data_IF_285054151327
#
_entry.id   IF_285054151327
#
_cell.length_a   1.000
_cell.length_b   1.000
_cell.length_c   1.000
_cell.angle_alpha   90.00
_cell.angle_beta   90.00
_cell.angle_gamma   90.00
#
_symmetry.space_group_name_H-M   'P 1'
#
loop_
_entity.id
_entity.type
_entity.pdbx_description
1 polymer ?
#
# COMPACT_ATOMS: atom_id res chain seq x y z
N UNK A 1 -18.84 5.48 -2.80
CA UNK A 1 -19.17 4.28 -3.84
C UNK A 1 -19.06 5.32 -5.21
N UNK A 2 -19.25 6.52 -5.48
CA UNK A 2 -19.02 7.66 -6.93
C UNK A 2 -17.50 8.12 -7.26
N UNK A 3 -16.57 8.09 -6.64
CA UNK A 3 -15.41 8.50 -6.55
C UNK A 3 -13.95 7.86 -7.57
N UNK A 4 -14.67 6.44 -7.14
CA UNK A 4 -13.37 5.51 -7.89
C UNK A 4 -13.80 5.23 -9.35
N UNK A 5 -14.98 5.55 -10.28
CA UNK A 5 -15.61 5.43 -11.84
C UNK A 5 -15.07 6.50 -12.19
N UNK A 6 -14.73 8.16 -12.08
CA UNK A 6 -14.29 9.17 -12.45
C UNK A 6 -12.66 8.95 -13.02
N UNK A 7 -12.66 9.67 -13.85
CA UNK A 7 -11.29 10.02 -14.86
C UNK A 7 -10.42 10.84 -13.63
N UNK A 8 -9.19 9.92 -13.36
CA UNK A 8 -7.73 10.60 -12.56
C UNK A 8 -7.31 12.01 -13.16
N UNK A 9 -6.60 13.10 -12.73
CA UNK A 9 -5.85 13.55 -12.86
C UNK A 9 -5.38 13.98 -14.59
N UNK A 10 -4.51 12.30 -14.05
CA UNK A 10 -3.64 11.86 -15.30
C UNK A 10 -4.35 11.89 -16.25
N UNK A 11 -5.19 11.07 -15.70
CA UNK A 11 -6.41 10.63 -17.37
C UNK A 11 -6.77 11.88 -18.58
N UNK A 12 -7.24 12.63 -17.49
CA UNK A 12 -8.03 14.09 -17.93
C UNK A 12 -6.55 14.96 -19.03
N UNK A 13 -5.89 15.04 -17.82
CA UNK A 13 -4.26 16.21 -18.73
C UNK A 13 -3.96 15.39 -19.78
N UNK A 14 -3.76 14.04 -19.80
CA UNK A 14 -2.82 13.23 -21.05
C UNK A 14 -4.10 13.57 -21.79
N UNK A 15 -5.22 12.65 -21.66
CA UNK A 15 -5.96 13.31 -23.16
C UNK A 15 -6.10 14.67 -23.75
N UNK A 16 -6.17 15.66 -22.85
CA UNK A 16 -6.57 17.18 -23.31
C UNK A 16 -5.31 17.62 -23.68
N UNK A 17 -3.72 16.99 -23.53
CA UNK A 17 -2.60 16.93 -24.08
C UNK A 17 -2.52 16.47 -25.80
N UNK A 18 -2.72 14.92 -25.62
CA UNK A 18 -2.69 14.45 -27.01
C UNK A 18 -3.61 14.19 -27.87
N UNK A 19 -4.89 14.64 -27.24
CA UNK A 19 -5.80 14.21 -28.34
C UNK A 19 -5.96 15.11 -29.60
N UNK A 20 -5.63 16.89 -29.72
CA UNK A 20 -5.51 17.62 -30.55
C UNK A 20 -4.17 17.20 -31.31
N UNK A 21 -3.24 16.41 -30.96
CA UNK A 21 -2.00 15.68 -31.85
C UNK A 21 -2.88 14.55 -32.66
N UNK A 22 -3.48 13.92 -31.94
CA UNK A 22 -3.69 12.41 -32.47
C UNK A 22 -4.96 12.75 -33.43
N UNK A 23 -5.82 13.82 -33.14
CA UNK A 23 -7.09 14.36 -34.12
C UNK A 23 -6.56 15.50 -35.54
N UNK A 24 -5.37 15.60 -35.40
CA UNK A 24 -4.61 16.44 -36.60
C UNK A 24 -3.94 15.15 -37.02
N UNK A 25 -2.99 14.02 -36.95
CA UNK A 25 -2.90 12.72 -37.48
C UNK A 25 -3.77 11.96 -38.07
N UNK A 26 -4.57 11.71 -37.80
CA UNK A 26 -6.30 11.18 -38.18
C UNK A 26 -7.03 12.47 -39.41
N UNK A 27 -7.07 13.28 -39.71
CA UNK A 27 -7.11 14.06 -40.52
C UNK A 27 -6.38 14.36 -41.39
N UNK A 28 -4.95 14.23 -41.26
CA UNK A 28 -4.16 14.07 -42.02
C UNK A 28 -4.22 12.60 -42.83
N UNK A 29 -4.19 11.74 -42.26
CA UNK A 29 -4.99 10.21 -43.04
C UNK A 29 -5.62 10.73 -43.68
N UNK A 30 -6.72 11.47 -43.39
CA UNK A 30 -8.26 11.26 -43.99
C UNK A 30 -8.32 11.92 -45.17
N UNK A 31 -7.15 13.02 -45.14
CA UNK A 31 -7.25 14.01 -46.48
C UNK A 31 -5.64 14.87 -47.07
N UNK A 32 -4.64 14.08 -46.48
CA UNK A 32 -3.27 14.46 -46.60
C UNK A 32 -3.14 16.03 -46.96
N UNK A 33 -2.89 16.59 -47.58
CA UNK A 33 -2.39 18.07 -47.63
C UNK A 33 -3.47 18.46 -48.13
N UNK A 34 -4.73 18.15 -48.08
CA UNK A 34 -5.76 19.20 -48.24
C UNK A 34 -6.08 20.15 -47.01
N UNK A 35 -5.73 19.36 -45.98
CA UNK A 35 -5.96 20.18 -44.77
C UNK A 35 -5.65 21.27 -44.21
N UNK A 36 -4.69 21.95 -45.43
CA UNK A 36 -4.19 22.92 -44.92
C UNK A 36 -4.94 24.09 -46.24
N UNK A 37 -5.38 23.24 -47.33
CA UNK A 37 -6.35 24.19 -48.28
C UNK A 37 -7.55 24.66 -48.10
N UNK A 38 -8.16 23.82 -47.00
CA UNK A 38 -9.56 23.87 -46.65
C UNK A 38 -9.59 23.43 -45.61
N UNK A 39 -10.65 25.09 -45.06
CA UNK A 39 -10.78 25.81 -43.92
C UNK A 39 -12.00 24.85 -43.48
N UNK A 40 -12.74 24.23 -44.41
CA UNK A 40 -14.12 23.46 -44.19
C UNK A 40 -13.78 21.85 -43.49
N UNK A 41 -12.46 21.21 -43.85
CA UNK A 41 -11.76 20.18 -43.25
C UNK A 41 -11.90 20.75 -41.01
N UNK A 42 -10.70 21.86 -40.97
CA UNK A 42 -11.33 22.37 -39.58
C UNK A 42 -12.62 22.73 -38.97
N UNK A 43 -13.43 23.02 -40.09
CA UNK A 43 -14.55 23.33 -39.22
C UNK A 43 -15.40 21.89 -38.92
N UNK A 44 -15.79 20.99 -39.75
CA UNK A 44 -16.49 19.47 -39.68
C UNK A 44 -15.52 18.68 -39.35
N UNK A 45 -14.32 18.33 -40.13
CA UNK A 45 -13.72 16.96 -39.75
C UNK A 45 -13.49 17.22 -38.13
N UNK A 46 -12.52 18.13 -38.19
CA UNK A 46 -12.03 18.34 -36.64
C UNK A 46 -12.95 18.04 -35.39
N UNK A 47 -13.69 18.66 -35.46
CA UNK A 47 -14.66 18.38 -35.01
C UNK A 47 -15.07 17.34 -34.31
N UNK A 48 -15.36 16.69 -35.19
CA UNK A 48 -16.32 15.68 -35.35
C UNK A 48 -15.11 14.38 -35.01
N UNK A 49 -14.35 13.70 -35.89
CA UNK A 49 -12.96 12.96 -35.28
C UNK A 49 -12.80 13.42 -33.27
N UNK A 50 -12.58 14.91 -32.71
CA UNK A 50 -12.90 15.14 -31.71
C UNK A 50 -13.62 14.41 -30.68
N UNK A 51 -14.51 14.55 -31.17
CA UNK A 51 -16.38 13.75 -30.65
C UNK A 51 -16.05 12.70 -30.33
N UNK A 52 -16.19 11.67 -31.66
CA UNK A 52 -15.72 10.48 -31.29
C UNK A 52 -14.51 9.87 -30.76
N UNK A 53 -13.31 10.89 -30.79
CA UNK A 53 -12.64 10.52 -29.81
C UNK A 53 -12.46 10.52 -28.18
N UNK A 54 -13.54 11.37 -27.64
CA UNK A 54 -13.55 12.31 -26.43
C UNK A 54 -14.66 10.42 -25.97
N UNK A 55 -15.51 10.22 -27.31
CA UNK A 55 -16.77 9.04 -26.58
C UNK A 55 -15.94 7.67 -26.74
N UNK A 56 -14.68 7.32 -27.35
CA UNK A 56 -13.89 6.33 -27.52
C UNK A 56 -13.05 6.34 -25.76
N UNK A 57 -12.79 7.16 -25.84
CA UNK A 57 -11.51 7.84 -24.87
C UNK A 57 -13.06 7.50 -23.61
N UNK A 58 -13.52 7.99 -23.22
CA UNK A 58 -14.66 7.82 -22.13
C UNK A 58 -15.22 6.27 -21.72
N UNK A 59 -15.19 6.02 -22.82
CA UNK A 59 -15.38 4.24 -22.60
C UNK A 59 -14.22 3.55 -22.35
N UNK A 60 -13.12 3.56 -22.85
CA UNK A 60 -11.75 2.89 -22.68
C UNK A 60 -11.48 3.61 -21.26
N UNK A 61 -11.50 4.36 -20.43
CA UNK A 61 -10.84 4.98 -19.40
C UNK A 61 -12.14 4.61 -18.37
N UNK A 62 -13.50 3.97 -18.21
CA UNK A 62 -14.34 3.80 -17.81
C UNK A 62 -14.47 1.63 -17.47
N UNK A 63 -13.59 1.06 -18.81
CA UNK A 63 -13.60 0.09 -18.61
C UNK A 63 -12.44 0.07 -17.91
N UNK A 64 -11.06 0.37 -17.68
CA UNK A 64 -10.22 0.64 -17.07
C UNK A 64 -10.52 0.63 -15.70
N UNK A 65 -11.04 1.72 -15.32
CA UNK A 65 -11.68 1.89 -14.02
C UNK A 65 -12.27 0.39 -13.22
N UNK A 66 -13.03 0.50 -14.00
CA UNK A 66 -14.02 -1.43 -13.39
C UNK A 66 -12.97 -2.22 -13.36
N UNK A 67 -12.19 -2.41 -14.43
CA UNK A 67 -10.55 -3.55 -14.49
C UNK A 67 -10.23 -3.65 -12.62
N UNK A 68 -10.03 -1.95 -12.84
CA UNK A 68 -8.78 -1.70 -11.48
C UNK A 68 -9.57 -1.87 -10.24
N UNK A 69 -10.79 -1.46 -9.98
CA UNK A 69 -11.91 -2.00 -9.58
C UNK A 69 -11.79 -3.25 -9.06
N UNK A 70 -12.59 -4.09 -10.09
CA UNK A 70 -12.38 -5.67 -10.28
C UNK A 70 -11.70 -6.44 -9.34
N UNK A 71 -10.49 -5.93 -9.70
CA UNK A 71 -8.92 -6.50 -9.43
C UNK A 71 -8.01 -5.87 -9.23
N UNK A 72 -7.82 -5.13 -7.42
CA UNK A 72 -7.74 -3.84 -7.09
C UNK A 72 -6.20 -3.84 -6.28
N UNK A 73 -5.92 -5.86 -6.50
CA UNK A 73 -4.12 -5.97 -5.81
C UNK A 73 -2.86 -5.99 -6.45
N UNK A 74 -1.92 -5.57 -6.04
CA UNK A 74 -0.66 -5.09 -7.30
C UNK A 74 -0.31 -6.86 -7.30
N UNK A 75 -0.73 -7.92 -7.16
CA UNK A 75 -0.65 -9.57 -7.27
C UNK A 75 -1.25 -9.80 -8.94
N UNK A 76 -2.32 -9.26 -9.09
CA UNK A 76 -3.48 -9.20 -10.01
C UNK A 76 -3.01 -8.13 -11.08
N UNK A 77 -1.71 -7.67 -11.15
CA UNK A 77 -1.79 -6.33 -11.95
C UNK A 77 -1.53 -7.39 -14.18
N UNK A 78 -1.17 -8.77 -13.90
CA UNK A 78 -1.05 -9.24 -15.27
C UNK A 78 -2.56 -9.96 -15.61
N UNK A 79 -2.80 -9.78 -14.64
CA UNK A 79 -4.82 -10.00 -15.09
C UNK A 79 -5.26 -8.54 -15.90
N UNK A 80 -4.96 -7.98 -14.89
CA UNK A 80 -5.54 -6.23 -15.64
C UNK A 80 -4.93 -6.10 -16.57
N UNK A 81 -3.88 -5.97 -17.15
CA UNK A 81 -3.05 -5.68 -18.57
C UNK A 81 -3.51 -6.70 -19.92
N UNK A 82 -3.44 -7.84 -19.03
CA UNK A 82 -4.16 -9.25 -20.08
C UNK A 82 -5.79 -8.61 -20.41
N UNK A 83 -6.52 -8.50 -20.00
CA UNK A 83 -8.09 -7.79 -19.81
C UNK A 83 -7.87 -6.52 -20.15
N UNK A 84 -7.22 -5.67 -20.39
CA UNK A 84 -7.18 -4.19 -20.75
C UNK A 84 -6.41 -4.57 -22.53
N UNK A 85 -5.89 -5.24 -22.81
CA UNK A 85 -5.45 -5.67 -24.16
C UNK A 85 -6.74 -6.84 -24.86
N UNK A 86 -7.25 -7.62 -24.11
CA UNK A 86 -8.67 -7.87 -24.83
C UNK A 86 -9.32 -7.14 -25.27
N UNK A 87 -9.96 -6.23 -24.20
CA UNK A 87 -11.17 -5.34 -24.44
C UNK A 87 -10.63 -4.08 -24.50
N UNK A 88 -9.63 -3.54 -24.55
CA UNK A 88 -9.41 -2.18 -24.80
C UNK A 88 -8.86 -1.63 -26.79
N UNK A 89 -8.38 -2.73 -26.72
CA UNK A 89 -7.31 -2.89 -28.21
C UNK A 89 -8.59 -3.33 -29.52
N UNK A 90 -9.54 -4.24 -29.43
CA UNK A 90 -10.70 -4.29 -29.84
C UNK A 90 -11.49 -3.47 -30.03
N UNK A 91 -11.91 -2.92 -28.88
CA UNK A 91 -12.97 -1.60 -28.68
C UNK A 91 -12.25 0.01 -29.62
N UNK A 92 -10.61 -0.03 -29.66
CA UNK A 92 -9.99 0.96 -30.12
C UNK A 92 -9.62 0.77 -32.13
N UNK A 93 -9.76 -0.32 -32.26
CA UNK A 93 -9.60 -0.30 -33.86
C UNK A 93 -11.06 -0.69 -34.25
N UNK A 94 -11.92 -1.25 -33.33
CA UNK A 94 -13.33 -1.09 -33.51
C UNK A 94 -13.53 0.65 -33.73
N UNK A 95 -12.82 1.67 -33.09
CA UNK A 95 -13.58 3.19 -33.56
C UNK A 95 -12.94 3.96 -34.35
N UNK A 96 -11.49 3.09 -34.91
CA UNK A 96 -10.79 3.87 -35.66
C UNK A 96 -11.78 3.52 -37.30
N UNK A 97 -12.03 2.01 -37.63
CA UNK A 97 -13.06 1.63 -38.74
C UNK A 97 -13.95 2.15 -38.90
N UNK A 98 -14.73 2.67 -37.65
CA UNK A 98 -16.09 3.41 -37.56
C UNK A 98 -15.64 5.07 -38.10
N UNK A 99 -15.21 5.54 -37.63
CA UNK A 99 -14.46 6.84 -38.63
C UNK A 99 -14.48 6.37 -40.10
N UNK A 100 -13.56 5.54 -40.52
CA UNK A 100 -13.51 5.48 -41.76
C UNK A 100 -14.91 5.17 -42.56
N UNK A 101 -15.50 4.53 -41.72
CA UNK A 101 -16.81 3.69 -42.54
C UNK A 101 -17.67 5.16 -42.66
N UNK A 102 -17.67 5.95 -41.35
CA UNK A 102 -18.84 6.85 -41.44
C UNK A 102 -18.26 7.98 -42.50
N UNK A 103 -17.30 8.41 -42.39
CA UNK A 103 -16.43 9.24 -43.68
C UNK A 103 -16.64 8.68 -45.10
N UNK A 104 -16.48 7.49 -45.47
CA UNK A 104 -16.62 7.28 -46.66
C UNK A 104 -18.18 6.70 -47.30
N UNK A 105 -19.40 6.57 -46.03
CA UNK A 105 -20.51 6.29 -46.65
C UNK A 105 -21.32 7.79 -46.51
N UNK A 106 -20.99 8.63 -45.89
CA UNK A 106 -21.11 9.81 -46.12
C UNK A 106 -20.72 10.72 -47.00
N UNK A 107 -19.83 10.24 -47.73
CA UNK A 107 -18.71 11.21 -48.20
C UNK A 107 -18.17 12.41 -47.80
N UNK A 108 -17.67 12.27 -46.38
CA UNK A 108 -17.51 13.61 -45.88
C UNK A 108 -16.58 14.47 -46.53
N UNK A 109 -17.25 15.79 -47.25
CA UNK A 109 -16.01 16.63 -47.75
C UNK A 109 -15.43 16.17 -48.82
N UNK A 110 -16.25 14.87 -49.55
CA UNK A 110 -15.74 14.26 -50.42
C UNK A 110 -14.69 12.88 -50.40
N UNK A 111 -14.62 12.61 -48.96
CA UNK A 111 -13.59 11.31 -49.08
C UNK A 111 -14.53 10.01 -49.37
N UNK A 112 -12.85 9.25 -50.19
CA UNK A 112 -13.14 8.10 -50.08
C UNK A 112 -11.93 7.52 -49.42
N UNK A 113 -12.09 6.17 -49.34
CA UNK A 113 -11.42 5.41 -48.67
C UNK A 113 -10.10 4.93 -49.62
N UNK A 114 -8.69 5.69 -49.20
CA UNK A 114 -8.16 5.50 -50.47
C UNK A 114 -6.88 4.36 -49.79
N UNK A 115 -6.10 3.09 -51.03
CA UNK A 115 -4.73 2.19 -49.96
C UNK A 115 -3.96 3.00 -49.04
N UNK A 116 -4.08 2.44 -47.94
CA UNK A 116 -3.39 2.78 -47.45
C UNK A 116 -4.03 3.31 -45.90
N UNK A 117 -5.10 4.27 -45.73
CA UNK A 117 -5.96 4.92 -45.02
C UNK A 117 -5.95 4.72 -43.35
N UNK A 118 -6.76 3.08 -43.54
CA UNK A 118 -7.17 2.42 -42.77
C UNK A 118 -5.91 1.78 -41.44
N UNK A 119 -4.92 1.09 -42.42
CA UNK A 119 -3.67 0.80 -42.10
C UNK A 119 -3.26 1.94 -41.54
N UNK A 120 -2.56 3.01 -41.53
CA UNK A 120 -1.98 3.89 -41.05
C UNK A 120 -3.45 4.78 -39.83
N UNK A 121 -4.35 4.26 -40.26
CA UNK A 121 -5.69 4.53 -39.05
C UNK A 121 -5.17 3.55 -37.37
N UNK A 122 -4.72 2.42 -37.97
CA UNK A 122 -4.99 1.14 -37.16
C UNK A 122 -3.55 1.18 -36.38
N UNK A 123 -2.60 1.48 -37.18
CA UNK A 123 -1.08 1.77 -36.35
C UNK A 123 -1.09 3.03 -35.80
N UNK A 124 -1.69 3.94 -35.73
CA UNK A 124 -1.73 5.33 -35.05
C UNK A 124 -2.71 4.55 -33.79
N UNK A 125 -4.21 4.08 -33.81
CA UNK A 125 -4.59 3.61 -32.63
C UNK A 125 -3.91 2.52 -31.83
N UNK A 126 -3.12 1.77 -32.84
CA UNK A 126 -2.52 1.04 -31.78
C UNK A 126 -1.04 1.50 -31.01
N UNK A 127 -0.45 2.32 -31.31
CA UNK A 127 0.65 3.34 -30.59
C UNK A 127 -0.44 4.23 -29.32
N UNK A 128 -1.40 4.52 -29.56
CA UNK A 128 -2.50 5.06 -28.45
C UNK A 128 -2.17 3.92 -27.39
N UNK A 129 -2.76 2.96 -28.07
CA UNK A 129 -3.00 1.99 -26.70
C UNK A 129 -2.31 1.64 -26.26
N UNK A 130 -0.79 1.41 -26.79
CA UNK A 130 0.50 0.90 -26.35
C UNK A 130 0.86 1.96 -24.71
N UNK A 131 0.49 3.01 -25.12
CA UNK A 131 1.30 4.09 -24.58
C UNK A 131 -0.25 4.42 -23.28
N UNK A 132 -1.40 4.87 -23.26
CA UNK A 132 -2.14 5.63 -22.49
C UNK A 132 -2.48 4.54 -21.55
N UNK A 133 -3.15 3.51 -22.14
CA UNK A 133 -3.54 2.52 -21.31
C UNK A 133 -2.39 2.20 -20.41
N UNK A 134 -1.35 1.63 -20.12
CA UNK A 134 -0.08 1.26 -19.95
C UNK A 134 -0.23 2.15 -18.64
N UNK A 135 0.44 3.72 -19.17
CA UNK A 135 0.76 4.49 -18.29
C UNK A 135 -0.53 4.76 -17.07
N UNK A 136 -1.53 4.97 -17.55
CA UNK A 136 -2.40 4.77 -16.57
C UNK A 136 -3.06 3.20 -15.59
N UNK A 137 -2.00 2.17 -15.96
CA UNK A 137 -1.99 1.56 -14.85
C UNK A 137 -0.53 1.90 -14.48
N UNK A 138 0.19 2.23 -14.74
CA UNK A 138 1.56 2.52 -14.05
C UNK A 138 1.32 3.62 -12.92
N UNK A 139 0.67 4.22 -13.07
CA UNK A 139 0.19 5.24 -12.18
C UNK A 139 -0.75 5.05 -11.05
N UNK A 140 -1.62 4.16 -11.09
CA UNK A 140 -2.48 3.32 -10.59
C UNK A 140 -1.51 2.33 -9.75
N UNK A 141 -0.70 1.48 -10.29
CA UNK A 141 0.71 0.40 -9.32
C UNK A 141 1.42 1.60 -8.66
N UNK A 142 1.88 2.47 -9.00
CA UNK A 142 2.82 3.46 -8.07
C UNK A 142 2.15 4.22 -6.34
N UNK A 143 0.61 4.39 -7.13
CA UNK A 143 -0.14 4.69 -6.00
C UNK A 143 -0.93 3.67 -4.58
N UNK A 144 -0.51 2.59 -5.40
CA UNK A 144 -1.10 1.17 -4.48
C UNK A 144 0.48 0.99 -3.69
N UNK A 145 1.53 0.85 -4.41
CA UNK A 145 2.63 0.74 -3.68
C UNK A 145 3.25 1.92 -2.76
N UNK A 146 2.78 2.93 -3.27
CA UNK A 146 3.20 3.90 -2.11
C UNK A 146 2.36 3.58 -0.55
N UNK A 147 0.92 3.29 -1.14
CA UNK A 147 -0.11 2.99 0.04
C UNK A 147 0.48 1.48 1.11
N UNK A 148 0.97 0.55 0.39
CA UNK A 148 1.06 -0.62 0.85
C UNK A 148 2.68 -0.28 2.09
N UNK A 149 3.20 0.40 1.26
CA UNK A 149 4.88 1.06 1.67
C UNK A 149 4.50 1.85 2.81
N UNK A 150 3.41 2.78 3.10
CA UNK A 150 3.05 3.51 4.52
C UNK A 150 2.22 2.85 5.58
N UNK A 151 1.80 1.42 5.22
CA UNK A 151 0.75 0.72 5.79
C UNK A 151 1.97 -0.69 6.38
N UNK A 152 2.95 -0.75 5.77
CA UNK A 152 3.94 -2.13 6.14
C UNK A 152 4.90 -0.79 7.19
N UNK A 153 4.76 0.23 7.33
CA UNK A 153 5.75 1.18 7.83
C UNK A 153 4.79 1.28 9.16
N UNK A 154 3.88 1.71 9.42
CA UNK A 154 2.86 1.80 10.29
C UNK A 154 2.83 0.63 11.33
N UNK A 155 2.45 -0.65 10.48
CA UNK A 155 2.51 -2.02 11.08
C UNK A 155 4.04 -1.75 12.16
N UNK A 156 5.12 -1.89 11.28
CA UNK A 156 6.73 -2.05 11.90
C UNK A 156 6.67 -1.09 13.14
N UNK A 157 5.65 0.33 12.84
CA UNK A 157 5.86 1.27 14.47
C UNK A 157 5.05 0.55 15.21
N UNK A 158 4.08 -0.27 15.22
CA UNK A 158 3.23 -0.62 15.83
C UNK A 158 3.66 -1.74 16.69
N UNK A 159 4.74 -2.99 15.89
CA UNK A 159 5.26 -4.31 16.51
C UNK A 159 6.00 -3.57 17.80
N UNK A 160 6.74 -2.90 17.12
CA UNK A 160 7.87 -1.70 18.03
C UNK A 160 7.53 -1.12 19.15
N UNK A 161 6.32 -0.65 18.88
CA UNK A 161 5.88 -0.17 20.21
C UNK A 161 5.03 -1.28 21.04
N UNK A 162 4.43 -2.33 20.67
CA UNK A 162 4.48 -3.22 21.59
C UNK A 162 5.26 -4.34 22.43
N UNK A 163 6.41 -4.85 21.66
CA UNK A 163 7.82 -4.87 22.10
C UNK A 163 8.00 -3.97 23.25
N UNK A 164 7.94 -2.63 22.45
CA UNK A 164 8.44 -1.78 23.84
C UNK A 164 7.48 -1.76 25.19
N UNK A 165 6.34 -1.69 25.12
CA UNK A 165 5.71 -2.16 25.87
C UNK A 165 5.48 -3.26 27.05
N UNK A 166 5.87 -3.98 25.91
CA UNK A 166 6.03 -5.62 26.39
C UNK A 166 7.37 -5.39 27.49
N UNK A 167 8.32 -4.90 27.33
CA UNK A 167 9.56 -4.67 27.73
C UNK A 167 9.79 -3.57 29.29
N UNK A 168 8.98 -2.96 29.09
CA UNK A 168 8.59 -1.81 30.27
C UNK A 168 7.72 -2.94 31.39
N UNK A 169 6.89 -3.89 30.95
CA UNK A 169 5.66 -4.54 31.16
C UNK A 169 6.56 -5.12 32.19
N UNK A 170 7.74 -5.68 31.94
CA UNK A 170 8.58 -6.88 32.38
C UNK A 170 9.33 -6.52 33.27
N UNK A 171 9.84 -4.67 33.62
CA UNK A 171 10.46 -4.25 34.94
C UNK A 171 9.23 -4.15 36.10
N UNK A 172 7.70 -4.38 35.81
CA UNK A 172 7.11 -3.98 37.01
C UNK A 172 7.62 -2.76 37.95
N UNK A 173 6.74 -1.37 37.34
CA UNK A 173 7.31 -0.07 37.86
C UNK A 173 6.73 -0.07 39.24
N UNK A 174 5.42 -0.54 39.36
CA UNK A 174 4.97 -0.29 40.29
C UNK A 174 5.69 -1.70 41.90
N UNK A 175 6.17 -2.64 41.32
CA UNK A 175 6.85 -3.40 42.00
C UNK A 175 8.41 -2.01 42.55
N UNK A 176 9.03 -1.99 41.53
CA UNK A 176 10.25 -1.30 41.74
C UNK A 176 9.91 0.19 42.91
N UNK A 177 8.89 0.69 42.74
CA UNK A 177 8.89 1.85 43.60
C UNK A 177 7.85 1.61 44.98
N UNK A 178 7.56 0.19 45.07
CA UNK A 178 7.26 -0.20 46.26
C UNK A 178 8.79 -0.77 46.69
N UNK A 179 9.74 -1.20 46.54
CA UNK A 179 10.76 -1.97 47.07
C UNK A 179 11.46 -0.06 47.48
N UNK A 180 11.70 0.33 46.74
CA UNK A 180 12.25 1.76 47.09
C UNK A 180 12.13 2.41 48.15
N UNK A 181 10.37 2.45 48.50
CA UNK A 181 9.30 2.53 49.51
C UNK A 181 9.95 2.07 51.18
N UNK A 182 10.12 0.80 50.51
CA UNK A 182 10.49 0.03 51.61
C UNK A 182 11.93 -0.27 52.09
N UNK A 183 13.07 0.02 50.70
CA UNK A 183 14.24 0.25 51.12
C UNK A 183 14.63 1.53 52.35
N UNK A 184 13.75 2.64 51.44
CA UNK A 184 13.72 3.80 52.11
C UNK A 184 13.76 3.71 54.27
N UNK A 185 12.48 3.17 54.34
CA UNK A 185 11.76 2.98 55.48
C UNK A 185 13.00 2.58 56.21
N UNK A 186 13.46 1.26 55.61
CA UNK A 186 14.50 0.44 56.33
C UNK A 186 15.47 1.41 56.53
N UNK A 187 15.79 1.79 55.72
CA UNK A 187 17.48 3.08 55.83
C UNK A 187 17.10 3.58 57.55
N UNK A 188 16.32 4.23 57.87
CA UNK A 188 15.48 4.99 58.98
C UNK A 188 15.70 3.92 60.08
N UNK A 189 15.00 2.82 60.25
CA UNK A 189 15.16 1.67 61.11
C UNK A 189 16.33 0.91 61.48
N UNK A 190 16.70 0.37 60.65
CA UNK A 190 17.36 -0.92 60.75
C UNK A 190 18.46 -0.94 59.05
N UNK A 191 19.60 -0.31 59.34
CA UNK A 191 20.91 -0.25 58.51
C UNK A 191 21.23 -1.43 57.81
N UNK A 192 21.23 -2.46 58.83
CA UNK A 192 21.47 -3.87 57.82
C UNK A 192 20.58 -4.69 57.37
N UNK A 193 19.49 -4.31 58.18
CA UNK A 193 17.97 -5.03 56.94
C UNK A 193 17.98 -4.48 55.86
N UNK A 194 18.09 -3.15 55.64
CA UNK A 194 18.49 -2.15 54.34
C UNK A 194 19.38 -2.82 53.21
N UNK A 195 20.09 -3.10 53.98
CA UNK A 195 21.88 -3.51 53.17
C UNK A 195 21.16 -5.17 52.02
N UNK A 196 21.03 -5.77 53.43
CA UNK A 196 20.12 -7.04 53.21
C UNK A 196 19.04 -7.03 52.07
N UNK A 197 18.04 -6.04 52.31
CA UNK A 197 16.82 -6.03 51.23
C UNK A 197 17.21 -5.30 49.82
N UNK A 198 18.72 -4.62 49.75
CA UNK A 198 18.99 -3.63 48.56
C UNK A 198 19.73 -4.91 47.56
N UNK A 199 20.27 -5.79 48.70
CA UNK A 199 20.87 -6.79 47.54
C UNK A 199 19.94 -8.10 47.11
N UNK A 200 19.09 -7.82 47.77
CA UNK A 200 17.72 -8.79 47.53
C UNK A 200 17.15 -8.33 45.88
N UNK A 201 16.85 -7.32 46.38
CA UNK A 201 16.35 -6.44 45.22
C UNK A 201 17.00 -6.23 43.96
N UNK A 202 18.94 -6.19 44.02
CA UNK A 202 19.69 -6.38 42.92
C UNK A 202 19.81 -7.69 42.41
N UNK A 203 19.63 -8.86 43.27
CA UNK A 203 19.16 -9.96 42.29
C UNK A 203 17.73 -10.22 41.47
N UNK A 204 17.29 -9.41 41.98
CA UNK A 204 16.02 -9.98 41.40
C UNK A 204 15.89 -9.11 39.96
N UNK A 205 16.24 -8.12 39.92
CA UNK A 205 16.15 -7.43 38.99
C UNK A 205 17.40 -7.65 37.50
N UNK A 206 18.36 -8.25 38.46
CA UNK A 206 19.62 -8.63 37.21
C UNK A 206 19.00 -10.33 36.88
N UNK A 207 18.17 -11.04 37.71
CA UNK A 207 17.45 -11.99 37.01
C UNK A 207 16.33 -11.13 35.94
N UNK A 208 15.77 -10.62 36.30
CA UNK A 208 14.49 -10.11 35.64
C UNK A 208 15.28 -9.74 34.20
N UNK A 209 16.48 -8.81 33.76
CA UNK A 209 16.61 -8.10 32.99
C UNK A 209 17.72 -9.32 32.16
N UNK A 210 18.10 -10.05 32.70
CA UNK A 210 19.24 -11.48 32.16
C UNK A 210 18.43 -13.03 31.07
N UNK A 211 16.86 -12.77 31.95
CA UNK A 211 16.26 -13.72 31.56
C UNK A 211 15.43 -13.50 30.11
N UNK A 212 15.51 -12.15 30.07
CA UNK A 212 15.34 -11.64 28.59
C UNK A 212 15.64 -11.83 27.70
N UNK A 213 16.56 -12.35 27.65
CA UNK A 213 17.69 -12.51 26.34
C UNK A 213 17.50 -13.92 25.39
N UNK A 214 17.22 -15.03 26.14
CA UNK A 214 17.34 -16.43 25.76
C UNK A 214 15.99 -17.42 25.97
N UNK A 215 15.11 -16.65 26.98
CA UNK A 215 14.33 -17.08 26.43
C UNK A 215 13.99 -18.64 27.48
N UNK A 216 14.69 -19.04 27.94
CA UNK A 216 14.81 -20.52 28.80
C UNK A 216 16.17 -20.26 29.69
N UNK A 217 15.34 -20.47 30.79
CA UNK A 217 16.37 -20.63 32.48
C UNK A 217 16.16 -22.12 33.12
N UNK A 218 16.94 -22.60 33.58
CA UNK A 218 16.69 -23.88 34.48
C UNK A 218 16.18 -23.31 35.41
N UNK A 219 15.90 -24.79 36.15
CA UNK A 219 14.64 -24.78 37.62
C UNK A 219 15.54 -24.51 38.74
N UNK A 220 17.16 -24.50 38.55
CA UNK A 220 17.88 -23.92 39.61
C UNK A 220 17.68 -22.23 39.73
N UNK A 221 17.76 -21.95 38.29
CA UNK A 221 18.10 -20.08 38.36
C UNK A 221 16.51 -19.54 38.42
N UNK A 222 15.30 -20.39 38.37
CA UNK A 222 14.26 -19.98 38.69
C UNK A 222 14.00 -20.00 40.36
N UNK A 223 14.54 -21.33 40.96
CA UNK A 223 14.29 -21.52 42.61
C UNK A 223 15.02 -20.14 43.14
N UNK A 224 16.31 -19.96 42.74
CA UNK A 224 17.01 -19.08 43.13
C UNK A 224 16.51 -17.64 43.63
N UNK A 225 15.70 -17.02 42.49
CA UNK A 225 14.85 -16.12 41.88
C UNK A 225 13.81 -16.36 43.04
N UNK A 226 13.17 -16.78 42.67
CA UNK A 226 11.50 -17.07 43.90
C UNK A 226 12.58 -17.28 44.85
N UNK A 227 13.63 -17.57 45.71
CA UNK A 227 13.70 -17.77 47.34
C UNK A 227 14.54 -15.53 47.23
N UNK A 228 14.87 -15.35 46.35
CA UNK A 228 15.28 -13.65 46.63
C UNK A 228 13.98 -12.74 46.65
N UNK A 229 13.18 -12.95 45.43
CA UNK A 229 11.63 -12.62 45.53
C UNK A 229 11.04 -12.43 46.65
N UNK A 230 11.00 -13.85 47.26
CA UNK A 230 10.13 -13.96 48.65
C UNK A 230 10.70 -13.50 49.92
N UNK A 231 12.51 -13.80 49.71
CA UNK A 231 12.68 -12.37 50.61
C UNK A 231 12.06 -10.83 50.63
N UNK A 232 12.61 -10.45 49.71
CA UNK A 232 11.38 -8.66 49.28
C UNK A 232 10.05 -8.69 49.81
N UNK A 233 9.26 -9.78 49.56
CA UNK A 233 8.24 -10.05 49.99
C UNK A 233 8.33 -10.00 51.65
N UNK A 234 8.67 -11.11 51.93
CA UNK A 234 8.82 -11.53 53.41
C UNK A 234 8.94 -9.95 54.49
N UNK A 235 10.25 -9.63 53.92
CA UNK A 235 10.13 -8.09 54.54
C UNK A 235 9.34 -6.77 54.57
N UNK A 236 8.29 -7.22 54.00
CA UNK A 236 7.33 -6.82 53.84
C UNK A 236 5.84 -6.60 54.46
N UNK A 237 5.88 -8.19 54.67
CA UNK A 237 4.62 -8.78 55.07
C UNK A 237 4.87 -9.29 55.94
N UNK A 238 6.05 -9.15 56.69
CA UNK A 238 6.52 -10.31 58.06
C UNK A 238 5.43 -11.87 57.41
N UNK A 239 5.54 -12.14 59.33
CA UNK A 239 4.92 -13.47 59.52
C UNK A 239 3.12 -13.69 58.36
N UNK A 240 2.47 -12.83 57.77
CA UNK A 240 1.47 -13.08 57.04
C UNK A 240 1.52 -13.96 55.42
N UNK A 241 3.31 -14.31 55.46
CA UNK A 241 3.70 -14.69 54.24
C UNK A 241 4.57 -15.88 54.59
N UNK A 242 3.94 -17.06 53.84
CA UNK A 242 4.75 -18.47 54.48
C UNK A 242 5.06 -18.67 52.68
N UNK A 243 6.23 -19.22 52.56
CA UNK A 243 6.22 -20.40 51.20
C UNK A 243 7.13 -21.39 51.72
N UNK A 244 6.28 -22.35 50.59
CA UNK A 244 6.76 -23.73 50.90
C UNK A 244 7.44 -24.26 49.26
N UNK A 245 8.55 -24.54 48.87
CA UNK A 245 8.82 -25.37 47.84
C UNK A 245 9.24 -26.63 47.68
N UNK A 246 8.62 -27.09 46.82
CA UNK A 246 8.56 -28.73 46.35
C UNK A 246 8.95 -28.53 44.99
N UNK A 247 9.85 -29.39 44.43
CA UNK A 247 10.53 -29.31 43.24
C UNK A 247 10.65 -31.75 43.02
N UNK A 248 10.02 -31.43 42.02
CA UNK A 248 10.01 -33.01 41.90
C UNK A 248 11.30 -33.55 40.95
N UNK A 249 11.46 -34.87 41.90
CA UNK A 249 12.51 -35.43 41.48
C UNK A 249 13.61 -35.76 40.62
N UNK A 250 12.56 -35.39 39.21
CA UNK A 250 13.28 -35.23 37.84
C UNK A 250 13.76 -34.12 37.43
N UNK A 251 13.65 -33.27 38.07
CA UNK A 251 14.11 -31.91 38.01
C UNK A 251 14.73 -30.95 39.22
N UNK A 252 15.36 -31.89 40.53
CA UNK A 252 16.21 -31.80 41.55
C UNK A 252 17.32 -31.72 41.40
#
# INVERSE_FOLDING_TARGET
>A
MNKQLKATRLQVVSFISSMPIIDFILNYILYDDAIFERVSIWLLSFPLVFIIGVSSWRTQVTIQNLIQFKYPTLKQTRTRVALMASLIIPIMSLSVLFIFFIYDYFHVLGYHIQPGDIEYGLLTGFSVNLIFPTLYEVDYVVERLKESVLERETLKQQALQHEFDALKNQVNPHFLFNCFNTLSSLISEDKQKAEVFLNELSKVYRYLLRNNEDGLSTVENEIKFIRSYYGLLKTRHGDALQMTIEIDKRYS
#
